data_IF_034173211395
#
_entry.id   IF_034173211395
#
_cell.length_a   1.000
_cell.length_b   1.000
_cell.length_c   1.000
_cell.angle_alpha   90.00
_cell.angle_beta   90.00
_cell.angle_gamma   90.00
#
_symmetry.space_group_name_H-M   'P 1'
#
loop_
_entity.id
_entity.type
_entity.pdbx_description
1 polymer ?
#
# COMPACT_ATOMS: atom_id res chain seq x y z
N UNK A 1 4.53 14.98 -5.46
CA UNK A 1 4.88 13.52 -5.15
C UNK A 1 6.18 13.40 -4.31
N UNK A 2 6.62 12.49 -3.68
CA UNK A 2 8.28 12.97 -3.11
C UNK A 2 9.13 12.22 -3.92
N UNK A 3 9.96 12.50 -4.20
CA UNK A 3 11.37 12.38 -4.90
C UNK A 3 12.23 11.84 -3.97
N UNK A 4 12.88 12.13 -3.10
CA UNK A 4 13.84 12.48 -2.28
C UNK A 4 13.80 11.15 -1.38
N UNK A 5 14.80 10.54 -1.34
CA UNK A 5 14.91 9.40 -0.95
C UNK A 5 14.58 9.16 0.96
N UNK A 6 14.92 10.22 1.28
CA UNK A 6 14.85 10.58 2.68
C UNK A 6 13.35 10.93 3.06
N UNK A 7 12.80 11.59 2.21
CA UNK A 7 11.65 12.31 2.43
C UNK A 7 10.83 11.00 2.42
N UNK A 8 10.89 10.57 1.19
CA UNK A 8 10.06 8.90 0.97
C UNK A 8 10.32 8.06 2.49
N UNK A 9 11.12 8.28 3.09
CA UNK A 9 12.01 7.13 4.00
C UNK A 9 10.74 7.76 5.41
N UNK A 10 11.05 9.19 5.55
CA UNK A 10 10.08 9.62 6.54
C UNK A 10 8.24 9.06 6.46
N UNK A 11 7.93 9.67 5.10
CA UNK A 11 6.67 9.75 4.98
C UNK A 11 6.25 7.84 5.53
N UNK A 12 7.11 7.34 4.84
CA UNK A 12 6.97 5.18 5.07
C UNK A 12 6.79 5.47 6.33
N UNK A 13 7.94 6.30 7.50
CA UNK A 13 7.87 5.27 8.55
C UNK A 13 7.04 6.44 9.64
N UNK A 14 6.30 7.37 9.39
CA UNK A 14 5.09 7.77 10.08
C UNK A 14 3.92 8.06 9.49
N UNK A 15 3.80 8.72 7.98
CA UNK A 15 2.48 8.18 8.19
C UNK A 15 1.55 6.43 7.35
N UNK A 16 2.42 6.03 6.46
CA UNK A 16 2.20 5.00 6.00
C UNK A 16 2.05 4.05 7.38
N UNK A 17 2.88 3.80 7.97
CA UNK A 17 3.52 3.15 9.16
C UNK A 17 2.46 3.32 10.31
N UNK A 18 1.85 4.36 10.80
CA UNK A 18 0.62 4.83 11.79
C UNK A 18 -0.49 4.06 11.16
N UNK A 19 -0.78 4.42 9.79
CA UNK A 19 -2.42 3.76 8.92
C UNK A 19 -2.05 1.99 8.83
N UNK A 20 -0.75 1.83 8.68
CA UNK A 20 -0.53 0.20 8.92
C UNK A 20 -0.79 -0.34 10.67
N UNK A 21 -0.14 0.65 11.25
CA UNK A 21 -0.46 -0.26 12.66
C UNK A 21 -1.80 -0.08 13.18
N UNK A 22 -2.79 0.93 12.30
CA UNK A 22 -4.35 0.94 13.01
C UNK A 22 -4.76 -0.23 12.76
N UNK A 23 -4.34 -0.47 11.11
CA UNK A 23 -5.16 -1.68 10.49
C UNK A 23 -4.90 -3.08 11.47
N UNK A 24 -4.00 -3.40 11.43
CA UNK A 24 -3.11 -4.38 12.09
C UNK A 24 -3.96 -4.56 13.75
N UNK A 25 -4.07 -3.00 14.70
CA UNK A 25 -5.09 -2.98 15.44
C UNK A 25 -5.99 -4.00 15.30
N UNK A 26 -6.88 -3.18 14.26
CA UNK A 26 -8.50 -3.42 13.84
C UNK A 26 -8.48 -5.12 13.75
N UNK A 27 -7.62 -5.53 13.23
CA UNK A 27 -7.80 -7.24 13.14
C UNK A 27 -7.49 -7.91 14.18
N UNK A 28 -6.58 -7.41 14.99
CA UNK A 28 -6.54 -7.86 16.33
C UNK A 28 -5.07 -8.50 16.01
N UNK A 29 -4.14 -8.45 15.49
CA UNK A 29 -2.85 -8.58 15.52
C UNK A 29 -2.24 -8.02 16.45
N UNK A 30 -0.80 -7.95 16.52
CA UNK A 30 0.08 -7.31 17.27
C UNK A 30 1.18 -6.47 16.28
N UNK A 31 0.86 -5.50 15.92
CA UNK A 31 1.83 -4.94 15.51
C UNK A 31 3.21 -4.37 15.72
N UNK A 32 3.72 -4.43 16.70
CA UNK A 32 4.89 -4.21 17.25
C UNK A 32 5.69 -5.67 17.09
N UNK A 33 5.45 -6.92 17.12
CA UNK A 33 5.78 -8.16 16.45
C UNK A 33 5.47 -8.56 15.32
N UNK A 34 5.01 -7.54 14.11
CA UNK A 34 4.82 -8.02 13.06
C UNK A 34 6.11 -7.46 11.74
N UNK A 35 6.34 -8.56 11.28
CA UNK A 35 7.95 -8.38 10.35
C UNK A 35 7.56 -7.58 8.89
N UNK A 36 6.70 -6.94 8.80
CA UNK A 36 6.64 -6.48 7.88
C UNK A 36 6.85 -4.68 8.25
N UNK A 37 5.99 -4.59 9.26
CA UNK A 37 6.33 -2.92 10.30
C UNK A 37 7.84 -2.83 10.69
N UNK A 38 8.31 -3.90 11.12
CA UNK A 38 9.73 -3.89 11.53
C UNK A 38 11.02 -3.76 10.70
N UNK A 39 10.70 -4.42 9.21
CA UNK A 39 11.26 -3.97 7.97
C UNK A 39 11.39 -2.83 7.28
N UNK A 40 10.27 -2.10 7.08
CA UNK A 40 9.91 -0.77 7.08
C UNK A 40 10.29 0.28 7.22
N UNK A 41 11.77 0.60 8.28
CA UNK A 41 12.60 1.48 8.52
C UNK A 41 14.12 1.02 7.95
N UNK A 42 14.20 -0.14 7.94
CA UNK A 42 15.83 -0.44 7.37
C UNK A 42 15.76 -0.73 6.16
N UNK A 43 15.06 -0.31 5.12
CA UNK A 43 14.81 -0.09 3.62
C UNK A 43 15.27 1.48 3.14
N UNK A 44 15.75 1.38 2.23
CA UNK A 44 16.09 2.54 1.37
C UNK A 44 14.88 2.53 0.41
N UNK A 45 14.23 3.54 0.20
CA UNK A 45 13.12 4.14 -0.70
C UNK A 45 13.52 4.62 -1.82
N UNK A 46 12.67 4.71 -3.12
CA UNK A 46 12.80 5.39 -3.97
C UNK A 46 11.86 5.46 -4.91
N UNK A 47 11.09 6.30 -5.53
CA UNK A 47 10.13 6.78 -6.71
C UNK A 47 10.51 5.87 -7.52
N UNK A 48 9.36 5.34 -8.08
CA UNK A 48 10.09 4.23 -9.68
C UNK A 48 8.83 4.32 -10.32
N UNK A 49 8.53 3.85 -11.67
CA UNK A 49 7.71 3.22 -12.24
C UNK A 49 7.69 1.65 -12.00
N UNK A 50 6.47 1.08 -11.61
CA UNK A 50 5.95 -0.41 -11.49
C UNK A 50 4.83 -0.57 -12.25
N UNK A 51 5.24 -2.10 -12.92
CA UNK A 51 4.14 -2.93 -13.24
C UNK A 51 3.22 -2.98 -12.43
N UNK A 52 1.64 -2.78 -12.88
CA UNK A 52 0.48 -3.02 -11.62
C UNK A 52 0.30 -4.57 -11.82
N UNK A 53 0.63 -5.16 -12.77
CA UNK A 53 0.04 -6.61 -12.54
C UNK A 53 1.29 -7.60 -11.86
N UNK A 54 2.73 -6.83 -11.83
CA UNK A 54 3.88 -7.50 -11.06
C UNK A 54 3.73 -7.46 -9.19
N UNK A 55 2.51 -6.42 -9.20
CA UNK A 55 2.41 -6.44 -7.31
C UNK A 55 1.69 -7.49 -6.97
N UNK A 56 2.05 -7.56 -5.78
CA UNK A 56 1.21 -8.93 -5.17
C UNK A 56 0.75 -7.85 -3.63
N UNK A 57 -0.53 -8.07 -3.56
CA UNK A 57 -1.42 -8.19 -2.76
C UNK A 57 -1.01 -8.53 -1.35
N UNK A 58 -0.82 -8.17 0.18
CA UNK A 58 -0.64 -9.07 1.38
C UNK A 58 -2.07 -9.92 1.26
N UNK A 59 -1.59 -11.55 1.64
CA UNK A 59 -2.62 -12.20 1.87
C UNK A 59 -3.32 -12.27 3.20
N UNK A 60 -2.46 -11.93 4.06
CA UNK A 60 -3.04 -11.34 5.45
C UNK A 60 -3.86 -10.07 5.72
N UNK A 61 -3.61 -8.82 4.89
CA UNK A 61 -4.45 -7.84 4.64
C UNK A 61 -5.81 -8.36 3.71
N UNK A 62 -5.93 -9.04 2.86
CA UNK A 62 -6.89 -9.12 1.87
C UNK A 62 -7.60 -10.11 2.64
N UNK A 63 -7.21 -10.76 2.98
CA UNK A 63 -8.21 -12.10 4.22
C UNK A 63 -8.77 -11.64 5.03
N UNK A 64 -8.43 -10.37 5.70
CA UNK A 64 -8.64 -10.23 7.05
C UNK A 64 -10.29 -9.58 7.20
N UNK A 65 -10.66 -9.16 8.29
CA UNK A 65 -11.73 -8.55 8.83
C UNK A 65 -11.70 -7.64 9.83
N UNK A 66 -12.26 -6.89 9.98
CA UNK A 66 -12.48 -5.53 11.23
C UNK A 66 -13.17 -6.11 12.25
N UNK A 67 -12.21 -6.67 13.46
CA UNK A 67 -12.99 -7.06 14.49
C UNK A 67 -13.96 -6.72 15.21
N UNK A 68 -14.16 -4.87 14.86
CA UNK A 68 -15.48 -4.04 15.50
C UNK A 68 -16.40 -4.37 14.66
N UNK A 69 -16.72 -4.18 13.37
CA UNK A 69 -17.73 -4.27 12.63
C UNK A 69 -18.18 -5.37 11.92
N UNK A 70 -16.74 -6.65 11.65
CA UNK A 70 -16.98 -7.85 11.28
C UNK A 70 -16.98 -7.60 9.58
N UNK A 71 -16.97 -6.38 9.08
CA UNK A 71 -16.50 -6.18 7.32
C UNK A 71 -15.32 -6.96 7.07
N UNK A 72 -15.36 -7.38 6.11
CA UNK A 72 -14.20 -7.98 5.61
C UNK A 72 -13.37 -6.86 4.88
N UNK A 73 -12.27 -7.17 4.63
CA UNK A 73 -11.14 -6.07 3.75
C UNK A 73 -11.60 -5.87 2.48
N UNK A 74 -12.03 -6.98 2.00
CA UNK A 74 -11.87 -7.30 0.05
C UNK A 74 -13.74 -6.47 0.22
N UNK A 75 -14.73 -6.41 0.84
CA UNK A 75 -16.03 -5.57 0.85
C UNK A 75 -15.47 -4.00 0.88
N UNK A 76 -15.25 -3.28 1.90
CA UNK A 76 -14.62 -2.24 2.01
C UNK A 76 -13.83 -1.79 0.82
N UNK A 77 -12.83 -2.74 0.26
CA UNK A 77 -11.93 -2.19 -0.93
C UNK A 77 -12.32 -2.24 -2.15
N UNK A 78 -13.66 -2.85 -1.90
CA UNK A 78 -14.56 -2.95 -3.42
C UNK A 78 -15.39 -1.35 -3.83
N UNK A 79 -15.97 -1.04 -2.35
CA UNK A 79 -16.92 0.39 -2.51
C UNK A 79 -15.49 1.55 -2.67
N UNK A 80 -14.33 1.34 -1.88
CA UNK A 80 -13.41 2.46 -2.14
C UNK A 80 -12.72 2.46 -3.29
N UNK A 81 -12.74 1.34 -4.22
CA UNK A 81 -12.57 1.63 -5.68
C UNK A 81 -13.34 2.03 -6.72
N UNK A 82 -14.75 1.52 -6.33
CA UNK A 82 -16.00 2.26 -7.03
C UNK A 82 -15.87 3.92 -7.45
N UNK A 83 -15.66 4.78 -6.08
CA UNK A 83 -15.22 5.83 -5.81
C UNK A 83 -14.18 6.36 -5.97
N UNK A 84 -13.13 5.89 -6.00
CA UNK A 84 -11.74 6.17 -6.96
C UNK A 84 -11.86 5.99 -8.62
N UNK A 85 -12.21 5.01 -8.85
CA UNK A 85 -12.65 4.81 -10.28
C UNK A 85 -13.02 6.32 -10.59
N UNK A 86 -14.37 6.63 -10.18
CA UNK A 86 -14.90 7.95 -10.85
C UNK A 86 -14.34 8.98 -10.58
N UNK A 87 -13.46 8.96 -9.68
CA UNK A 87 -12.60 10.32 -9.34
C UNK A 87 -12.33 10.28 -10.63
N UNK A 88 -11.26 9.42 -10.99
CA UNK A 88 -10.03 9.26 -11.85
C UNK A 88 -10.88 9.61 -13.68
N UNK A 89 -12.24 8.66 -13.93
CA UNK A 89 -12.69 8.66 -15.05
C UNK A 89 -13.15 10.21 -15.18
N UNK A 90 -13.68 11.23 -13.81
CA UNK A 90 -13.81 12.61 -14.46
C UNK A 90 -12.63 13.83 -14.02
N UNK A 91 -11.36 13.13 -13.92
CA UNK A 91 -10.43 13.93 -14.01
C UNK A 91 -10.05 14.37 -12.51
N UNK A 92 -11.08 14.53 -11.77
CA UNK A 92 -10.84 15.51 -10.13
C UNK A 92 -10.05 14.85 -8.78
N UNK A 93 -8.25 14.03 -9.38
CA UNK A 93 -7.66 13.41 -8.35
C UNK A 93 -6.61 12.94 -9.47
N UNK A 94 -5.40 13.20 -8.12
CA UNK A 94 -3.98 12.68 -8.62
C UNK A 94 -4.15 11.49 -7.83
N UNK A 95 -3.11 10.66 -8.00
CA UNK A 95 -3.12 9.35 -7.91
C UNK A 95 -1.89 9.37 -7.41
N UNK A 96 -1.77 9.30 -5.77
CA UNK A 96 -0.43 8.80 -5.11
C UNK A 96 -0.09 7.46 -5.30
N UNK A 97 1.77 7.29 -5.69
CA UNK A 97 2.06 5.94 -5.84
C UNK A 97 1.78 5.04 -4.69
N UNK A 98 1.58 4.06 -5.09
CA UNK A 98 1.42 2.78 -4.41
C UNK A 98 3.04 2.19 -3.66
N UNK A 99 2.66 1.91 -2.43
CA UNK A 99 3.77 1.60 -1.61
C UNK A 99 4.12 0.04 -1.62
N UNK A 100 5.49 -0.18 -1.93
CA UNK A 100 5.68 -2.00 -2.14
C UNK A 100 7.04 -2.17 -2.02
N UNK A 101 7.22 -3.36 -1.50
CA UNK A 101 8.65 -3.83 -0.84
C UNK A 101 9.22 -4.59 -2.24
N UNK A 102 10.41 -4.29 -2.97
CA UNK A 102 11.00 -5.17 -4.36
C UNK A 102 11.07 -6.36 -3.88
N UNK A 103 11.45 -6.90 -2.94
CA UNK A 103 12.21 -8.35 -2.85
C UNK A 103 10.88 -9.44 -3.40
N UNK A 104 10.05 -8.80 -2.73
CA UNK A 104 8.43 -9.62 -2.64
C UNK A 104 7.68 -9.57 -3.77
N UNK A 105 7.70 -7.79 -4.27
CA UNK A 105 7.05 -7.28 -4.92
C UNK A 105 5.10 -7.07 -4.18
N UNK A 106 5.41 -7.05 -2.74
CA UNK A 106 4.40 -7.08 -1.69
C UNK A 106 3.97 -6.13 -1.24
N UNK A 107 2.52 -5.32 -1.92
CA UNK A 107 2.20 -4.07 -1.63
C UNK A 107 1.42 -3.96 0.05
N UNK A 108 2.75 -2.77 0.10
CA UNK A 108 2.76 -2.32 1.54
C UNK A 108 1.52 -1.53 2.17
N UNK A 109 1.07 -0.80 1.26
CA UNK A 109 -0.04 0.84 1.07
C UNK A 109 -0.55 0.91 -0.68
N UNK A 110 -1.88 1.47 -0.37
CA UNK A 110 -2.16 1.82 -1.46
C UNK A 110 -3.03 0.61 -2.36
N UNK A 111 -3.66 -0.28 -1.14
CA UNK A 111 -5.13 -1.74 -2.37
C UNK A 111 -6.07 -0.88 -2.87
N UNK A 112 -6.32 0.32 -2.30
CA UNK A 112 -7.39 0.83 -3.38
C UNK A 112 -6.92 1.15 -4.95
N UNK A 113 -5.37 1.76 -4.98
CA UNK A 113 -5.13 2.69 -5.94
C UNK A 113 -4.51 1.37 -6.55
N UNK A 114 -3.48 0.35 -6.34
CA UNK A 114 -3.13 -0.68 -7.05
C UNK A 114 -4.79 -1.44 -7.45
N UNK A 115 -5.65 -1.95 -6.75
CA UNK A 115 -6.96 -2.00 -7.62
C UNK A 115 -7.59 -1.79 -8.77
N UNK A 116 -7.69 -0.54 -8.68
CA UNK A 116 -8.49 0.37 -9.13
C UNK A 116 -7.63 0.38 -10.42
N UNK A 117 -6.34 0.46 -10.52
CA UNK A 117 -5.77 0.81 -11.31
C UNK A 117 -5.46 -0.60 -12.16
N UNK A 118 -5.58 -1.67 -11.59
CA UNK A 118 -5.22 -3.02 -12.45
C UNK A 118 -6.86 -3.47 -13.28
N UNK A 119 -7.83 -3.18 -12.54
CA UNK A 119 -9.54 -3.15 -13.23
C UNK A 119 -9.34 -2.23 -14.44
N UNK A 120 -8.82 -0.75 -14.55
CA UNK A 120 -8.56 -0.13 -15.36
C UNK A 120 -8.17 -0.46 -16.47
N UNK A 121 -7.18 -0.98 -16.04
CA UNK A 121 -6.16 -2.25 -17.47
C UNK A 121 -4.95 -0.92 -17.71
N UNK A 122 -4.82 -0.48 -16.46
CA UNK A 122 -3.58 1.00 -16.50
C UNK A 122 -1.99 -0.20 -16.18
N UNK A 123 -1.28 0.11 -17.08
CA UNK A 123 -0.37 -1.39 -17.45
C UNK A 123 0.94 -1.09 -16.10
N UNK A 124 0.77 0.28 -15.67
CA UNK A 124 2.08 0.76 -14.98
C UNK A 124 1.86 2.00 -14.13
N UNK A 125 2.35 2.05 -12.87
CA UNK A 125 2.01 3.26 -11.41
C UNK A 125 3.17 3.65 -10.94
N UNK A 126 3.11 4.63 -10.98
CA UNK A 126 4.28 5.38 -10.04
C UNK A 126 4.40 4.44 -8.09
N UNK A 127 5.10 3.94 -7.91
CA UNK A 127 5.53 3.44 -6.96
C UNK A 127 6.80 4.25 -6.01
N UNK A 128 6.46 3.82 -4.39
CA UNK A 128 7.64 4.08 -3.30
C UNK A 128 8.08 2.54 -3.11
N UNK A 129 9.05 1.88 -3.46
CA UNK A 129 9.60 1.41 -3.88
C UNK A 129 10.60 0.95 -2.70
N UNK A 130 10.59 0.28 -1.90
CA UNK A 130 11.07 -0.47 -0.50
C UNK A 130 12.19 -1.34 -0.95
N UNK A 131 13.62 -1.26 -0.81
CA UNK A 131 14.76 -2.19 -0.87
C UNK A 131 15.42 -2.60 0.32
N UNK A 132 15.96 -3.66 0.68
CA UNK A 132 17.04 -4.05 1.92
C UNK A 132 18.01 -3.40 1.35
N UNK A 133 18.71 -2.74 2.32
CA UNK A 133 20.54 -2.52 2.23
C UNK A 133 21.09 -3.84 2.61
N UNK A 134 21.83 -4.74 1.99
CA UNK A 134 22.61 -5.86 2.38
C UNK A 134 23.54 -5.12 3.04
N UNK A 135 24.10 -4.83 3.84
CA UNK A 135 25.22 -4.68 4.02
C UNK A 135 26.41 -5.66 3.89
#
# INVERSE_FOLDING_TARGET
>A
MLEDSDDIHDFINTEVRKELDADFESMGEDPRQDALLNSLPKRKWRLEIVGVDEVRMNPLIVNSADLKTGRKFMERLRERRSELRKALETGGTVIWPIVLLREQQLLVDGYCRHSTLQEMNIPEAYGYVGRIVVK
#
